data_IF_211628378644
#
_entry.id   IF_211628378644
#
_cell.length_a   1.000
_cell.length_b   1.000
_cell.length_c   1.000
_cell.angle_alpha   90.00
_cell.angle_beta   90.00
_cell.angle_gamma   90.00
#
_symmetry.space_group_name_H-M   'P 1'
#
loop_
_entity.id
_entity.type
_entity.pdbx_description
1 polymer ?
#
# COMPACT_ATOMS: atom_id res chain seq x y z
N UNK A 1 -47.33 -22.26 -21.08
CA UNK A 1 -45.67 -21.45 -20.99
C UNK A 1 -45.12 -20.93 -21.24
N UNK A 2 -44.49 -19.80 -19.88
CA UNK A 2 -43.55 -18.65 -19.93
C UNK A 2 -42.13 -19.80 -19.77
N UNK A 3 -41.00 -18.34 -19.47
CA UNK A 3 -40.54 -18.01 -20.40
C UNK A 3 -39.38 -18.39 -21.18
N UNK A 4 -38.26 -17.31 -22.00
CA UNK A 4 -37.11 -16.54 -21.97
C UNK A 4 -36.98 -15.78 -22.73
N UNK A 5 -36.62 -14.33 -22.86
CA UNK A 5 -35.85 -13.64 -23.79
C UNK A 5 -34.33 -13.77 -23.73
N UNK A 6 -33.53 -13.96 -24.08
CA UNK A 6 -31.80 -14.13 -23.88
C UNK A 6 -31.59 -12.83 -23.64
N UNK A 7 -30.63 -12.19 -22.61
CA UNK A 7 -30.67 -11.32 -22.12
C UNK A 7 -28.79 -11.14 -23.36
N UNK A 8 -29.00 -9.95 -24.24
CA UNK A 8 -27.23 -10.23 -24.60
C UNK A 8 -26.70 -8.77 -24.74
N UNK A 9 -26.15 -8.62 -23.68
CA UNK A 9 -25.22 -7.21 -23.10
C UNK A 9 -24.07 -7.51 -23.96
N UNK A 10 -23.26 -5.96 -24.00
CA UNK A 10 -21.88 -6.03 -24.52
C UNK A 10 -22.13 -5.95 -26.37
N UNK A 11 -21.46 -5.07 -26.66
CA UNK A 11 -20.30 -4.72 -26.35
C UNK A 11 -19.63 -3.29 -26.01
N UNK A 12 -18.47 -3.35 -25.41
CA UNK A 12 -17.76 -2.07 -24.29
C UNK A 12 -16.93 -1.91 -25.87
N UNK A 13 -16.70 -0.42 -26.10
CA UNK A 13 -15.75 0.27 -26.73
C UNK A 13 -15.33 1.26 -26.16
N UNK A 14 -13.77 0.91 -25.74
CA UNK A 14 -12.84 1.73 -25.11
C UNK A 14 -12.00 2.43 -26.06
N UNK A 15 -11.42 3.82 -25.79
CA UNK A 15 -10.63 4.48 -26.14
C UNK A 15 -10.28 5.81 -24.85
N UNK A 16 -8.44 5.57 -25.13
CA UNK A 16 -8.80 6.45 -23.76
C UNK A 16 -8.11 8.20 -24.36
N UNK A 17 -8.26 8.73 -23.39
CA UNK A 17 -7.44 10.06 -23.36
C UNK A 17 -7.23 10.79 -22.03
N UNK A 18 -6.14 11.21 -21.70
CA UNK A 18 -5.76 11.94 -20.39
C UNK A 18 -6.42 13.74 -19.99
N UNK A 19 -6.66 13.72 -18.52
CA UNK A 19 -6.62 15.27 -18.62
C UNK A 19 -7.68 15.79 -17.49
N UNK A 20 -7.18 16.05 -16.19
CA UNK A 20 -7.98 16.90 -15.40
C UNK A 20 -9.05 16.14 -14.42
N UNK A 21 -9.28 16.88 -13.12
CA UNK A 21 -9.88 16.56 -12.36
C UNK A 21 -10.72 17.97 -11.81
N UNK A 22 -11.71 18.20 -11.46
CA UNK A 22 -12.71 19.11 -11.12
C UNK A 22 -14.13 18.79 -10.68
N UNK A 23 -14.26 19.18 -9.30
CA UNK A 23 -15.71 18.84 -8.36
C UNK A 23 -16.89 20.57 -8.87
N UNK A 24 -17.67 20.27 -7.93
CA UNK A 24 -18.45 19.84 -7.19
C UNK A 24 -20.18 20.21 -7.42
N UNK A 25 -21.29 19.04 -7.63
CA UNK A 25 -22.65 19.71 -6.79
C UNK A 25 -23.67 19.02 -6.52
N UNK A 26 -24.32 19.10 -5.38
CA UNK A 26 -25.21 18.26 -4.51
C UNK A 26 -26.55 18.18 -4.84
N UNK A 27 -27.19 17.38 -4.15
CA UNK A 27 -28.56 17.55 -3.83
C UNK A 27 -28.83 17.24 -2.86
N UNK A 28 -29.66 18.07 -2.20
CA UNK A 28 -30.82 18.09 -0.45
C UNK A 28 -31.92 18.16 -0.47
N UNK A 29 -32.49 18.45 0.51
CA UNK A 29 -32.49 18.28 2.10
C UNK A 29 -33.31 16.90 2.59
N UNK A 30 -33.53 16.50 3.67
CA UNK A 30 -33.95 17.62 4.91
C UNK A 30 -34.09 17.05 6.03
N UNK A 31 -33.65 17.57 6.97
CA UNK A 31 -34.16 17.60 8.50
C UNK A 31 -34.09 19.65 9.12
N UNK A 32 -35.11 19.42 9.62
CA UNK A 32 -35.19 21.00 10.31
C UNK A 32 -34.34 21.55 11.61
N UNK A 33 -34.17 22.57 11.58
CA UNK A 33 -33.79 23.78 12.69
C UNK A 33 -32.76 23.42 14.03
N UNK A 34 -31.64 23.22 13.58
CA UNK A 34 -30.74 23.57 15.04
C UNK A 34 -29.69 25.02 14.29
N UNK A 35 -29.71 25.83 15.72
CA UNK A 35 -29.06 26.89 15.23
C UNK A 35 -27.65 27.03 14.92
N UNK A 36 -27.08 27.39 13.90
CA UNK A 36 -25.89 27.10 13.44
C UNK A 36 -25.16 28.56 13.54
N UNK A 37 -23.88 28.35 14.42
CA UNK A 37 -22.99 29.18 14.35
C UNK A 37 -22.32 29.72 12.76
N UNK A 38 -22.00 31.13 12.92
CA UNK A 38 -21.27 31.81 11.62
C UNK A 38 -20.24 31.24 11.18
N UNK A 39 -20.14 31.33 9.61
CA UNK A 39 -19.38 30.52 9.08
C UNK A 39 -17.88 31.16 9.33
N UNK A 40 -17.03 30.49 9.93
CA UNK A 40 -15.75 31.20 10.04
C UNK A 40 -14.94 31.03 8.51
N UNK A 41 -14.27 32.10 7.76
CA UNK A 41 -13.88 32.59 6.40
C UNK A 41 -12.65 31.45 6.53
N UNK A 42 -12.91 30.70 5.48
CA UNK A 42 -11.72 29.66 5.11
C UNK A 42 -9.60 30.54 5.47
N UNK A 43 -9.49 30.25 6.41
CA UNK A 43 -8.27 30.75 6.95
C UNK A 43 -7.01 30.41 4.91
N UNK A 44 -6.69 30.76 4.41
CA UNK A 44 -5.96 30.76 2.89
C UNK A 44 -4.35 30.45 3.69
N UNK A 45 -4.06 29.16 4.62
CA UNK A 45 -2.80 29.63 4.07
C UNK A 45 -2.23 29.19 2.67
N UNK A 46 -1.00 30.22 3.00
CA UNK A 46 0.19 29.94 1.80
C UNK A 46 1.36 28.80 2.20
N UNK A 47 1.05 27.71 1.56
CA UNK A 47 1.97 26.98 2.13
C UNK A 47 3.23 26.90 0.72
N UNK A 48 4.37 27.84 1.89
CA UNK A 48 5.47 27.65 1.08
C UNK A 48 6.18 26.24 0.64
N UNK A 49 5.83 25.60 -0.51
CA UNK A 49 6.21 24.52 -1.15
C UNK A 49 7.81 24.43 -1.42
N UNK A 50 8.69 23.66 -0.70
CA UNK A 50 10.21 24.05 -0.35
C UNK A 50 10.24 22.76 -1.48
N UNK A 51 11.02 23.49 -2.44
CA UNK A 51 11.39 22.58 -3.65
C UNK A 51 12.20 21.18 -3.35
N UNK A 52 12.77 21.09 -2.16
CA UNK A 52 13.62 19.92 -2.33
C UNK A 52 12.84 18.82 -1.50
N UNK A 53 11.80 18.62 -1.26
CA UNK A 53 10.72 17.62 -1.33
C UNK A 53 11.01 16.76 -1.84
N UNK A 54 11.68 16.34 -2.84
CA UNK A 54 12.07 14.71 -4.16
C UNK A 54 13.24 14.32 -3.27
N UNK A 55 13.44 14.29 -2.65
CA UNK A 55 14.68 13.33 -2.21
C UNK A 55 14.45 12.44 -1.31
N UNK A 56 13.27 11.80 -0.63
CA UNK A 56 12.96 10.23 0.02
C UNK A 56 12.10 10.08 -0.70
N UNK A 57 12.11 8.82 -0.54
CA UNK A 57 10.84 7.61 -1.73
C UNK A 57 10.15 7.52 -0.79
N UNK A 58 10.11 7.60 0.33
CA UNK A 58 8.71 7.85 1.45
C UNK A 58 8.76 8.76 2.93
N UNK A 59 7.86 8.64 3.49
CA UNK A 59 7.71 10.28 4.31
C UNK A 59 6.07 9.92 5.33
N UNK A 60 6.66 10.61 6.39
CA UNK A 60 5.32 10.52 7.14
C UNK A 60 4.32 11.99 6.64
N UNK A 61 3.07 12.12 6.64
CA UNK A 61 2.32 13.48 6.27
C UNK A 61 1.01 13.06 6.98
N UNK A 62 0.60 14.01 8.02
CA UNK A 62 -0.76 14.03 8.19
C UNK A 62 -0.64 12.86 9.17
N UNK A 63 0.02 12.18 9.92
CA UNK A 63 0.23 10.66 10.14
C UNK A 63 -0.20 9.61 9.11
N UNK A 64 -0.13 9.77 7.52
CA UNK A 64 0.22 8.77 6.69
C UNK A 64 1.09 8.50 6.36
N UNK A 65 1.63 6.97 6.10
CA UNK A 65 2.50 6.80 5.29
C UNK A 65 2.48 7.17 3.85
N UNK A 66 3.55 8.14 3.61
CA UNK A 66 3.27 7.80 2.25
C UNK A 66 4.52 7.87 1.42
N UNK A 67 4.84 6.87 0.24
CA UNK A 67 5.31 6.22 -0.59
C UNK A 67 5.16 6.17 -2.36
N UNK A 68 6.74 6.87 -2.61
CA UNK A 68 6.68 7.23 -4.14
C UNK A 68 7.40 5.97 -4.66
N UNK A 69 5.99 5.36 -5.24
CA UNK A 69 6.23 4.25 -5.94
C UNK A 69 7.02 3.88 -7.40
N UNK A 70 7.53 5.42 -8.12
CA UNK A 70 8.43 5.51 -9.10
C UNK A 70 9.76 5.38 -8.51
N UNK A 71 9.93 6.40 -7.34
CA UNK A 71 10.80 6.20 -6.99
C UNK A 71 11.94 4.71 -6.02
N UNK A 72 10.50 4.09 -5.52
CA UNK A 72 11.00 2.99 -5.05
C UNK A 72 10.80 2.06 -5.83
N UNK A 73 11.26 1.89 -7.80
CA UNK A 73 10.93 0.71 -8.40
C UNK A 73 9.91 0.11 -8.47
N UNK A 74 8.21 0.52 -8.25
CA UNK A 74 7.57 -0.12 -8.00
C UNK A 74 6.67 -0.31 -9.41
N UNK A 75 7.19 -1.61 -10.43
CA UNK A 75 6.84 -2.43 -11.42
C UNK A 75 5.64 -3.25 -11.55
N UNK A 76 5.19 -3.83 -10.57
CA UNK A 76 4.14 -5.12 -10.13
C UNK A 76 3.15 -4.29 -9.37
N UNK A 77 2.10 -4.37 -9.78
CA UNK A 77 0.09 -4.57 -8.07
C UNK A 77 0.02 -5.85 -8.70
N UNK A 78 0.06 -6.24 -7.68
CA UNK A 78 -1.34 -7.59 -7.20
C UNK A 78 -2.23 -6.84 -6.34
N UNK A 79 -3.06 -7.06 -6.77
CA UNK A 79 -4.51 -6.50 -6.21
C UNK A 79 -5.40 -7.54 -5.23
N UNK A 80 -5.94 -7.07 -4.19
CA UNK A 80 -6.89 -7.79 -3.41
C UNK A 80 -7.53 -9.00 -4.10
N UNK A 81 -7.72 -10.02 -2.83
CA UNK A 81 -8.32 -11.28 -3.62
C UNK A 81 -7.20 -12.40 -4.43
N UNK A 82 -6.38 -12.14 -4.74
CA UNK A 82 -4.98 -12.76 -5.31
C UNK A 82 -4.27 -13.66 -4.46
N UNK A 83 -4.75 -15.17 -4.48
CA UNK A 83 -3.79 -15.67 -4.01
C UNK A 83 -2.94 -16.50 -3.78
N UNK A 84 -1.55 -16.38 -3.56
CA UNK A 84 -0.28 -17.43 -4.69
C UNK A 84 -0.01 -18.05 -3.01
N UNK A 85 1.00 -18.97 -4.18
CA UNK A 85 2.26 -19.98 -2.82
C UNK A 85 3.47 -20.03 -4.17
N UNK A 86 3.98 -20.78 -3.60
CA UNK A 86 5.40 -21.30 -3.95
C UNK A 86 6.38 -19.94 -3.67
N UNK A 87 7.46 -20.25 -4.97
CA UNK A 87 8.45 -19.18 -4.84
C UNK A 87 8.31 -18.06 -5.69
N UNK A 88 8.71 -16.35 -5.36
CA UNK A 88 8.36 -15.87 -6.52
C UNK A 88 9.51 -14.85 -6.34
N UNK A 89 10.07 -14.75 -7.36
CA UNK A 89 11.50 -13.46 -7.48
C UNK A 89 11.18 -13.01 -8.73
N UNK A 90 11.68 -11.03 -8.20
CA UNK A 90 11.17 -10.30 -9.04
C UNK A 90 12.26 -9.16 -9.06
N UNK A 91 12.57 -9.03 -10.08
CA UNK A 91 13.74 -7.77 -10.34
C UNK A 91 13.21 -6.13 -10.06
N UNK A 92 12.34 -6.13 -10.28
CA UNK A 92 11.47 -4.39 -10.18
C UNK A 92 10.55 -4.68 -8.35
N UNK A 93 10.91 -3.51 -8.12
CA UNK A 93 9.22 -3.74 -7.23
C UNK A 93 8.15 -4.14 -7.06
N UNK A 94 7.55 -4.29 -5.97
CA UNK A 94 6.38 -5.17 -6.07
C UNK A 94 5.28 -4.26 -4.96
N UNK A 95 4.45 -3.72 -5.50
CA UNK A 95 2.77 -3.25 -4.43
C UNK A 95 1.94 -4.79 -4.14
N UNK A 96 2.33 -5.11 -2.98
CA UNK A 96 1.13 -6.59 -3.11
C UNK A 96 -0.35 -6.46 -1.76
N UNK A 97 -1.20 -7.01 -2.62
CA UNK A 97 -2.67 -6.70 -2.01
C UNK A 97 -3.29 -8.18 -1.13
N UNK A 98 -2.66 -9.11 -1.93
CA UNK A 98 -3.14 -10.29 -1.35
C UNK A 98 -2.69 -11.36 -0.59
N UNK A 99 -3.40 -12.91 -0.49
CA UNK A 99 -2.39 -13.84 0.58
C UNK A 99 -1.57 -13.91 -0.28
N UNK A 100 -0.84 -13.91 0.55
CA UNK A 100 0.75 -15.21 0.33
C UNK A 100 0.83 -15.77 1.07
N UNK A 101 0.44 -17.09 0.69
CA UNK A 101 0.62 -19.08 1.31
C UNK A 101 2.00 -19.08 2.13
N UNK A 102 2.05 -19.97 2.56
CA UNK A 102 3.02 -20.47 3.69
C UNK A 102 4.52 -21.17 2.68
N UNK A 103 5.41 -21.71 2.98
CA UNK A 103 6.12 -22.64 2.51
C UNK A 103 6.91 -21.67 1.09
N UNK A 104 6.52 -20.87 0.66
CA UNK A 104 6.76 -19.80 -0.36
C UNK A 104 7.76 -18.80 0.25
N UNK A 105 8.70 -18.61 -0.45
CA UNK A 105 9.49 -17.32 -0.80
C UNK A 105 9.42 -16.38 -1.69
N UNK A 106 8.94 -14.89 -1.40
CA UNK A 106 9.24 -13.63 -1.99
C UNK A 106 10.72 -13.20 -1.83
N UNK A 107 11.14 -12.94 -3.27
CA UNK A 107 12.75 -12.41 -3.42
C UNK A 107 12.52 -11.41 -4.29
N UNK A 108 13.00 -10.01 -4.10
CA UNK A 108 13.23 -8.78 -4.90
C UNK A 108 14.79 -8.31 -3.90
N UNK A 109 15.42 -9.03 -4.79
CA UNK A 109 16.99 -8.53 -3.49
C UNK A 109 17.41 -7.41 -3.92
N UNK A 110 17.02 -6.47 -5.05
CA UNK A 110 17.26 -4.74 -5.10
C UNK A 110 16.54 -4.16 -5.05
N UNK A 111 15.28 -4.82 -4.67
CA UNK A 111 13.60 -3.83 -4.96
C UNK A 111 12.84 -4.10 -3.75
N UNK A 112 11.92 -3.17 -4.16
CA UNK A 112 10.46 -2.91 -2.78
C UNK A 112 9.34 -3.51 -2.77
N UNK A 113 9.04 -4.36 -1.69
CA UNK A 113 7.85 -5.03 -1.74
C UNK A 113 7.42 -4.36 -0.75
N UNK A 114 5.88 -3.34 -1.17
CA UNK A 114 5.06 -2.88 0.02
C UNK A 114 4.04 -4.05 -0.09
N UNK A 115 3.73 -4.38 1.13
CA UNK A 115 2.92 -4.94 1.51
C UNK A 115 1.16 -4.15 2.40
N UNK A 116 0.46 -4.12 1.27
CA UNK A 116 -0.37 -3.41 1.09
C UNK A 116 -1.65 -3.64 2.38
N UNK A 117 -2.63 -2.17 2.86
CA UNK A 117 -3.36 -2.61 3.99
C UNK A 117 -4.37 -3.84 3.35
N UNK A 118 -4.85 -4.29 4.60
CA UNK A 118 -5.91 -6.16 4.48
C UNK A 118 -4.67 -6.96 3.33
N UNK A 119 -3.35 -7.30 2.97
CA UNK A 119 -2.74 -7.98 2.33
C UNK A 119 -1.88 -8.96 4.01
N UNK A 120 -2.11 -10.01 3.38
CA UNK A 120 -1.27 -11.16 4.63
C UNK A 120 -0.25 -12.33 3.57
N UNK A 121 0.80 -11.82 4.83
CA UNK A 121 1.61 -12.95 4.14
C UNK A 121 2.17 -14.56 5.32
N UNK A 122 2.31 -15.67 4.69
CA UNK A 122 2.79 -16.14 5.28
C UNK A 122 3.90 -17.26 5.16
N UNK A 123 4.21 -16.45 3.99
CA UNK A 123 5.83 -17.08 3.49
C UNK A 123 7.29 -16.46 3.89
N UNK A 124 7.80 -16.91 3.45
CA UNK A 124 9.38 -15.96 3.94
C UNK A 124 9.43 -14.80 2.65
N UNK A 125 10.08 -13.52 3.38
CA UNK A 125 10.62 -12.21 2.59
C UNK A 125 11.91 -12.31 2.83
N UNK A 126 12.73 -11.62 1.67
CA UNK A 126 13.96 -11.62 0.99
C UNK A 126 13.78 -9.92 0.40
N UNK A 127 14.21 -9.07 0.57
CA UNK A 127 13.80 -7.88 -0.16
C UNK A 127 14.94 -6.84 -0.05
N UNK A 128 15.02 -5.60 -0.95
CA UNK A 128 16.33 -5.00 -0.64
C UNK A 128 15.21 -3.54 0.62
N UNK A 129 14.02 -3.36 0.40
CA UNK A 129 13.27 -2.41 1.02
C UNK A 129 11.78 -2.95 1.20
N UNK A 130 11.49 -2.85 2.19
CA UNK A 130 9.75 -3.45 2.93
C UNK A 130 9.18 -2.88 3.27
N UNK A 131 7.65 -2.14 2.85
CA UNK A 131 6.57 -1.70 3.76
C UNK A 131 6.02 -1.95 3.91
N UNK A 132 5.74 -2.12 5.33
CA UNK A 132 4.39 -3.13 5.90
C UNK A 132 3.28 -2.47 6.01
N UNK A 133 2.20 -2.35 5.33
CA UNK A 133 0.99 -1.65 5.66
C UNK A 133 -0.46 -3.02 6.15
N UNK A 134 0.40 -4.05 6.15
CA UNK A 134 -0.76 -5.21 6.20
C UNK A 134 -0.12 -6.68 7.59
N UNK A 135 -0.52 -7.68 7.13
CA UNK A 135 -0.40 -8.81 8.87
C UNK A 135 1.06 -9.52 7.47
N UNK A 136 1.91 -9.82 7.99
CA UNK A 136 3.14 -10.75 8.15
C UNK A 136 3.08 -11.34 9.41
N UNK A 137 3.31 -12.93 8.58
CA UNK A 137 3.63 -13.81 9.82
C UNK A 137 4.22 -15.04 9.29
N UNK A 138 5.22 -15.08 9.37
CA UNK A 138 6.46 -15.98 8.79
C UNK A 138 7.36 -16.53 9.35
N UNK A 139 8.12 -17.37 8.77
CA UNK A 139 9.40 -18.10 9.54
C UNK A 139 10.39 -16.41 9.24
N UNK A 140 10.59 -15.60 8.46
CA UNK A 140 11.90 -14.99 7.96
C UNK A 140 11.36 -14.14 7.33
N UNK A 141 11.63 -12.92 7.54
CA UNK A 141 11.97 -11.06 6.84
C UNK A 141 13.50 -10.92 6.83
N UNK A 142 13.73 -10.53 5.90
CA UNK A 142 15.03 -9.64 5.36
C UNK A 142 14.75 -8.21 4.59
N UNK A 143 15.30 -7.12 4.85
CA UNK A 143 14.69 -6.04 4.37
C UNK A 143 16.25 -5.29 4.32
N UNK A 144 17.26 -5.54 3.06
CA UNK A 144 18.70 -5.08 3.14
C UNK A 144 18.86 -3.72 3.62
N UNK A 145 17.96 -3.32 2.93
CA UNK A 145 18.38 -1.55 2.93
C UNK A 145 17.52 -0.61 4.02
N UNK A 146 16.07 -0.71 3.72
CA UNK A 146 15.09 -0.64 4.66
C UNK A 146 13.91 -1.51 5.37
N UNK A 147 13.26 -1.72 6.48
CA UNK A 147 12.08 -1.81 7.02
C UNK A 147 11.15 -1.05 7.22
N UNK A 148 10.07 -0.51 7.07
CA UNK A 148 9.00 0.32 7.46
C UNK A 148 7.97 -0.35 8.36
N UNK A 149 7.61 -0.44 8.90
CA UNK A 149 6.50 -1.19 10.03
C UNK A 149 5.40 -0.57 10.61
N UNK A 150 3.85 -0.26 9.72
CA UNK A 150 3.25 0.09 10.01
C UNK A 150 1.84 -0.61 10.23
N UNK A 151 1.76 -2.57 9.70
CA UNK A 151 1.01 -3.31 10.11
C UNK A 151 1.64 -4.16 11.22
N UNK A 152 1.19 -5.13 11.16
CA UNK A 152 1.60 -6.62 12.09
C UNK A 152 2.77 -6.67 11.32
N UNK A 153 3.80 -7.58 11.90
CA UNK A 153 4.45 -8.00 11.41
C UNK A 153 5.48 -9.37 13.33
N UNK A 154 4.65 -10.60 12.72
CA UNK A 154 5.70 -11.98 13.35
C UNK A 154 6.39 -12.53 12.80
N UNK A 155 7.29 -12.64 13.27
CA UNK A 155 8.30 -13.59 12.78
C UNK A 155 9.78 -14.37 13.87
N UNK A 156 9.91 -15.59 13.19
CA UNK A 156 11.23 -15.81 13.63
C UNK A 156 12.04 -15.12 13.98
N UNK A 157 12.17 -15.20 12.76
CA UNK A 157 14.14 -13.98 12.69
C UNK A 157 13.69 -12.90 11.92
N UNK A 158 13.69 -11.47 12.41
CA UNK A 158 14.25 -10.43 11.00
C UNK A 158 14.98 -9.68 10.94
N UNK A 159 15.96 -9.22 9.79
CA UNK A 159 17.17 -8.65 9.66
C UNK A 159 17.03 -7.86 8.39
N UNK A 160 17.30 -6.52 9.02
CA UNK A 160 17.03 -5.34 8.65
C UNK A 160 18.17 -4.31 8.44
N UNK A 161 18.89 -3.54 7.29
CA UNK A 161 19.88 -2.37 7.29
C UNK A 161 18.92 -1.89 7.70
N UNK A 162 18.35 -0.50 7.66
CA UNK A 162 17.54 0.65 8.64
C UNK A 162 16.14 0.42 8.77
N UNK A 163 15.51 0.25 10.15
CA UNK A 163 14.37 0.01 10.72
C UNK A 163 13.33 1.48 11.58
N UNK A 164 12.22 1.74 10.48
CA UNK A 164 11.36 2.51 11.34
C UNK A 164 10.06 1.63 11.56
N UNK A 165 9.32 1.64 12.53
CA UNK A 165 8.36 0.62 13.30
C UNK A 165 7.42 1.64 13.95
N UNK A 166 6.19 1.81 13.80
CA UNK A 166 4.69 2.14 14.18
C UNK A 166 3.79 1.23 14.84
N UNK A 167 3.54 0.39 13.88
CA UNK A 167 2.96 -0.78 14.22
C UNK A 167 3.30 -1.93 14.67
N UNK A 168 2.90 -3.07 14.99
CA UNK A 168 3.12 -3.90 15.89
C UNK A 168 4.48 -4.88 15.43
N UNK A 169 5.49 -5.29 16.37
CA UNK A 169 6.31 -5.78 15.66
C UNK A 169 6.89 -7.16 16.80
N UNK A 170 7.05 -8.33 16.33
CA UNK A 170 7.27 -9.35 17.51
C UNK A 170 8.46 -10.36 16.73
N UNK A 171 9.18 -10.46 17.17
CA UNK A 171 9.77 -11.60 16.87
C UNK A 171 10.82 -12.35 17.82
N UNK A 172 11.19 -13.89 17.57
CA UNK A 172 12.20 -14.27 18.22
C UNK A 172 13.42 -13.66 18.59
N UNK A 173 14.03 -13.27 17.12
CA UNK A 173 14.87 -12.60 17.16
C UNK A 173 15.30 -11.52 15.68
N UNK A 174 15.85 -10.60 16.72
CA UNK A 174 15.81 -8.96 15.27
C UNK A 174 16.95 -8.67 15.54
N UNK A 175 17.52 -8.30 14.33
CA UNK A 175 18.62 -8.12 14.18
C UNK A 175 19.37 -7.09 12.80
N UNK A 176 20.02 -6.12 13.34
CA UNK A 176 20.46 -4.69 12.23
C UNK A 176 21.22 -5.65 11.83
N UNK A 177 21.73 -5.50 10.03
CA UNK A 177 22.73 -5.88 9.52
C UNK A 177 23.62 -4.64 8.29
N UNK A 178 24.77 -4.65 8.60
CA UNK A 178 25.26 -4.18 7.88
C UNK A 178 25.69 -4.19 6.56
#
# INVERSE_FOLDING_TARGET
>A
MEPLQTNRNNPLSVSPRHGAAVFLLRESPDISDVHKPDPVPPTSTVIHVDADAHKRAWRIEDGCLVINHEAEGIRHVLQAGMVLSGDMELMDGLAFGGHFKEGGLISIPDGTLIVMAGAKINGRISVKNLYNLGAIDTEFVRASGLLVNWGTLRANSVEYGALESAGDLEAESIKKIR
#
